data_IF_239912650774
#
_entry.id   IF_239912650774
#
_cell.length_a   1.000
_cell.length_b   1.000
_cell.length_c   1.000
_cell.angle_alpha   90.00
_cell.angle_beta   90.00
_cell.angle_gamma   90.00
#
_symmetry.space_group_name_H-M   'P 1'
#
loop_
_entity.id
_entity.type
_entity.pdbx_description
1 polymer ?
#
# COMPACT_ATOMS: atom_id res chain seq x y z
N UNK A 1 -17.75 -16.79 3.16
CA UNK A 1 -17.13 -15.82 1.97
C UNK A 1 -16.40 -15.74 1.03
N UNK A 2 -16.74 -14.53 -0.18
CA UNK A 2 -15.98 -15.16 -1.51
C UNK A 2 -15.00 -14.12 -1.46
N UNK A 3 -13.92 -14.26 -1.78
CA UNK A 3 -12.61 -13.00 -1.97
C UNK A 3 -12.88 -12.19 -2.84
N UNK A 4 -13.75 -12.13 -3.61
CA UNK A 4 -13.77 -10.98 -4.58
C UNK A 4 -15.20 -10.42 -3.90
N UNK A 5 -16.05 -10.40 -3.08
CA UNK A 5 -16.32 -9.38 -1.94
C UNK A 5 -15.59 -8.70 -1.40
N UNK A 6 -14.71 -9.20 -0.81
CA UNK A 6 -13.61 -8.41 -0.21
C UNK A 6 -12.64 -7.51 -0.46
N UNK A 7 -12.31 -7.90 -1.98
CA UNK A 7 -11.76 -6.88 -3.07
C UNK A 7 -12.45 -5.83 -3.61
N UNK A 8 -13.76 -6.39 -3.52
CA UNK A 8 -15.01 -5.02 -3.93
C UNK A 8 -15.02 -4.26 -3.03
N UNK A 9 -15.08 -4.42 -1.70
CA UNK A 9 -15.46 -3.54 -0.44
C UNK A 9 -14.12 -3.16 0.11
N UNK A 10 -13.22 -2.95 -0.07
CA UNK A 10 -12.17 -2.88 0.23
C UNK A 10 -12.25 -1.72 0.28
N UNK A 11 -11.30 -0.63 1.47
CA UNK A 11 -11.15 0.81 1.80
C UNK A 11 -9.63 1.01 0.66
N UNK A 12 -10.34 1.87 -0.05
CA UNK A 12 -9.39 2.77 -1.12
C UNK A 12 -8.95 4.27 -1.50
N UNK A 13 -9.96 4.77 -0.80
CA UNK A 13 -9.99 6.08 -1.48
C UNK A 13 -9.45 6.86 0.34
N UNK A 14 -8.55 8.22 0.01
CA UNK A 14 -8.62 9.10 1.40
C UNK A 14 -9.15 8.95 2.37
N UNK A 15 -10.57 9.59 1.61
CA UNK A 15 -11.87 10.18 1.93
C UNK A 15 -12.41 9.09 3.56
N UNK A 16 -12.19 7.80 3.07
CA UNK A 16 -12.80 6.85 3.76
C UNK A 16 -11.97 6.57 5.36
N UNK A 17 -10.61 6.98 5.02
CA UNK A 17 -9.85 7.18 5.90
C UNK A 17 -10.18 8.12 6.90
N UNK A 18 -10.36 9.23 6.47
CA UNK A 18 -11.08 10.18 7.65
C UNK A 18 -12.73 10.09 8.10
N UNK A 19 -13.18 9.41 7.18
CA UNK A 19 -14.52 8.97 7.91
C UNK A 19 -14.78 7.63 9.03
N UNK A 20 -13.41 6.83 8.64
CA UNK A 20 -13.51 6.07 9.93
C UNK A 20 -12.42 6.53 11.22
N UNK A 21 -12.13 7.31 11.27
CA UNK A 21 -11.03 8.38 11.91
C UNK A 21 -9.77 7.52 11.76
N UNK A 22 -8.97 7.21 10.53
CA UNK A 22 -7.56 6.82 10.85
C UNK A 22 -6.99 8.00 10.89
N UNK A 23 -7.42 8.79 10.16
CA UNK A 23 -6.55 10.02 9.85
C UNK A 23 -7.23 11.31 9.97
N UNK A 24 -6.72 12.50 10.36
CA UNK A 24 -7.22 13.83 10.39
C UNK A 24 -7.87 13.97 9.03
N UNK A 25 -8.64 15.08 9.02
CA UNK A 25 -8.91 15.92 7.73
C UNK A 25 -7.90 16.75 7.55
N UNK A 26 -7.15 17.28 8.66
CA UNK A 26 -6.09 18.24 8.25
C UNK A 26 -4.71 17.22 6.96
N UNK A 27 -4.69 16.16 7.40
CA UNK A 27 -3.47 15.28 7.01
C UNK A 27 -4.30 14.78 5.01
N UNK A 28 -5.61 14.54 5.02
CA UNK A 28 -6.04 14.54 3.61
C UNK A 28 -5.32 14.43 2.49
N UNK A 29 -4.94 15.56 1.80
CA UNK A 29 -4.69 16.76 0.58
C UNK A 29 -3.46 15.98 0.81
N UNK A 30 -2.33 15.96 1.71
CA UNK A 30 -1.26 15.09 1.84
C UNK A 30 -1.22 13.32 1.41
N UNK A 31 -2.31 13.03 2.42
CA UNK A 31 -2.62 11.16 1.86
C UNK A 31 -3.57 11.25 0.66
N UNK A 32 -3.69 12.03 -0.11
CA UNK A 32 -4.32 11.94 -1.44
C UNK A 32 -3.24 11.95 -2.27
N UNK A 33 -2.05 12.61 -1.92
CA UNK A 33 -0.70 12.84 -2.64
C UNK A 33 -0.11 11.21 -2.37
N UNK A 34 0.03 10.83 -1.82
CA UNK A 34 1.14 9.24 -1.40
C UNK A 34 -0.03 8.50 -1.89
N UNK A 35 -1.56 9.02 -1.77
CA UNK A 35 -2.44 7.13 -2.97
C UNK A 35 -2.26 7.56 -4.04
N UNK A 36 -1.72 8.56 -4.61
CA UNK A 36 -1.64 8.71 -6.11
C UNK A 36 0.01 7.98 -6.42
N UNK A 37 1.17 8.20 -5.73
CA UNK A 37 1.87 7.46 -5.82
C UNK A 37 1.82 5.93 -5.55
N UNK A 38 1.28 5.92 -4.24
CA UNK A 38 1.42 4.48 -3.71
C UNK A 38 0.25 4.19 -3.46
N UNK A 39 -1.12 3.24 -4.03
CA UNK A 39 -2.32 3.66 -4.03
C UNK A 39 -2.40 1.99 -3.00
N UNK A 40 -3.66 2.43 -2.11
CA UNK A 40 -3.59 1.76 -0.86
C UNK A 40 -4.79 0.78 -1.38
N UNK A 41 -5.41 -0.44 -0.93
CA UNK A 41 -6.28 -0.94 -0.59
C UNK A 41 -6.47 -2.19 0.74
N UNK A 42 -7.20 -1.63 1.91
CA UNK A 42 -7.40 -2.70 2.96
C UNK A 42 -8.68 -3.27 2.87
N UNK A 43 -8.60 -4.60 2.38
CA UNK A 43 -9.90 -5.34 2.66
C UNK A 43 -10.69 -4.98 3.89
N UNK A 44 -11.68 -5.74 4.17
CA UNK A 44 -12.75 -5.69 5.36
C UNK A 44 -12.30 -6.81 6.45
N UNK A 45 -11.64 -7.87 5.68
CA UNK A 45 -11.15 -8.94 6.91
C UNK A 45 -9.56 -8.08 7.44
N UNK A 46 -9.10 -7.68 6.67
CA UNK A 46 -7.71 -6.07 7.50
C UNK A 46 -8.08 -5.77 8.19
N UNK A 47 -9.54 -5.06 8.05
CA UNK A 47 -9.80 -3.61 8.86
C UNK A 47 -10.82 -4.65 10.15
N UNK A 48 -10.65 -5.58 10.05
CA UNK A 48 -11.42 -6.41 11.70
C UNK A 48 -10.32 -7.08 12.05
N UNK A 49 -9.00 -7.13 11.97
CA UNK A 49 -7.86 -7.32 12.46
C UNK A 49 -7.13 -6.07 13.52
N UNK A 50 -7.27 -4.69 12.56
CA UNK A 50 -7.00 -3.94 13.04
C UNK A 50 -7.45 -3.53 14.52
N UNK A 51 -6.65 -2.82 15.75
CA UNK A 51 -6.94 -2.20 16.77
C UNK A 51 -6.87 -0.86 15.99
N UNK A 52 -8.42 -0.03 15.62
CA UNK A 52 -8.42 1.23 15.42
C UNK A 52 -8.21 2.12 16.63
N UNK A 53 -8.18 1.91 17.74
CA UNK A 53 -7.73 2.74 18.80
C UNK A 53 -6.17 2.59 19.45
N UNK A 54 -5.07 1.85 18.65
CA UNK A 54 -3.55 1.72 19.08
C UNK A 54 -3.53 2.19 17.89
N UNK A 55 -2.52 3.63 17.78
CA UNK A 55 -2.10 4.21 17.02
C UNK A 55 -0.43 2.83 16.42
N UNK A 56 -0.05 2.28 16.92
CA UNK A 56 1.10 1.18 17.17
C UNK A 56 0.67 -0.01 16.57
N UNK A 57 -0.62 -0.11 16.78
CA UNK A 57 -1.13 -1.52 15.86
C UNK A 57 -0.27 -1.92 14.69
N UNK A 58 0.48 -2.66 14.55
CA UNK A 58 1.67 -3.37 13.69
C UNK A 58 0.68 -3.00 12.02
N UNK A 59 -0.60 -4.13 12.36
CA UNK A 59 -1.17 -4.17 10.89
C UNK A 59 -1.67 -2.91 10.54
N UNK A 60 -2.06 -1.66 11.67
CA UNK A 60 -2.20 -0.48 11.30
C UNK A 60 -0.86 0.13 10.25
N UNK A 61 0.33 -0.09 10.90
CA UNK A 61 1.45 1.02 10.49
C UNK A 61 1.82 -0.01 9.00
N UNK A 62 1.15 -1.03 8.62
CA UNK A 62 1.77 -1.89 7.09
C UNK A 62 0.72 -1.20 6.26
N UNK A 63 -0.52 -0.86 6.61
CA UNK A 63 -1.94 -0.80 5.35
C UNK A 63 -2.21 0.90 5.44
N UNK A 64 -1.58 1.33 6.64
CA UNK A 64 -2.07 2.98 6.43
C UNK A 64 -1.36 3.78 5.98
N UNK A 65 -1.48 4.80 4.91
CA UNK A 65 -0.21 5.65 4.64
C UNK A 65 0.08 6.38 5.48
N UNK A 66 1.53 6.68 5.41
CA UNK A 66 1.86 7.84 6.23
C UNK A 66 2.78 8.91 5.56
N UNK A 67 2.37 9.91 6.58
CA UNK A 67 2.80 11.30 6.06
C UNK A 67 4.65 11.57 5.85
N UNK A 68 4.78 10.73 6.48
CA UNK A 68 6.39 10.05 5.96
C UNK A 68 7.38 9.38 4.99
N UNK A 69 6.13 9.08 4.17
CA UNK A 69 6.03 8.68 2.55
C UNK A 69 5.85 9.65 1.78
N UNK A 70 5.78 10.82 1.85
CA UNK A 70 6.42 11.89 1.29
C UNK A 70 7.43 12.51 1.11
N UNK A 71 8.21 11.88 1.90
CA UNK A 71 10.49 11.41 1.85
C UNK A 71 10.66 10.81 0.54
N UNK A 72 11.20 11.34 -0.44
CA UNK A 72 11.77 10.74 -1.79
C UNK A 72 12.89 10.70 -1.40
N UNK A 73 13.79 10.72 -0.38
CA UNK A 73 15.16 10.23 0.14
C UNK A 73 15.26 8.83 -0.50
N UNK A 74 16.08 8.80 -1.52
CA UNK A 74 16.50 6.87 -1.86
C UNK A 74 16.60 6.65 -3.44
N UNK A 75 16.22 5.50 -3.57
CA UNK A 75 15.93 5.11 -5.42
C UNK A 75 14.93 4.26 -5.22
N UNK A 76 14.20 4.63 -6.60
CA UNK A 76 12.92 4.08 -6.52
C UNK A 76 13.34 2.36 -7.06
N UNK A 77 14.24 2.18 -7.55
CA UNK A 77 14.74 0.73 -8.17
C UNK A 77 16.17 0.38 -7.67
N UNK A 78 16.43 0.18 -6.10
CA UNK A 78 16.94 -0.28 -5.47
C UNK A 78 17.33 -1.72 -5.77
N UNK A 79 16.63 -2.28 -6.39
CA UNK A 79 16.86 -3.82 -6.72
C UNK A 79 17.73 -3.87 -8.09
N UNK A 80 17.60 -2.78 -8.80
CA UNK A 80 17.96 -3.39 -10.38
C UNK A 80 17.07 -4.25 -11.00
N UNK A 81 15.76 -3.96 -10.95
CA UNK A 81 15.03 -4.66 -11.53
C UNK A 81 14.17 -4.56 -12.88
N UNK A 82 14.76 -2.93 -13.32
CA UNK A 82 14.94 -2.69 -14.81
C UNK A 82 15.74 -3.29 -15.71
N UNK A 83 17.09 -3.47 -15.16
CA UNK A 83 17.81 -4.03 -15.80
C UNK A 83 18.23 -5.60 -15.90
N UNK A 84 17.33 -6.19 -14.46
CA UNK A 84 17.28 -7.82 -14.52
C UNK A 84 15.57 -8.16 -15.68
N UNK A 85 15.25 -7.46 -15.72
CA UNK A 85 13.55 -7.47 -17.06
C UNK A 85 14.10 -7.99 -18.38
N UNK A 86 13.88 -9.15 -18.36
CA UNK A 86 14.66 -9.53 -19.77
C UNK A 86 13.48 -9.83 -20.81
N UNK A 87 11.87 -9.70 -20.37
CA UNK A 87 11.16 -9.18 -21.36
C UNK A 87 9.57 -8.56 -20.15
N UNK A 88 8.63 -8.57 -21.36
CA UNK A 88 7.86 -7.60 -20.75
C UNK A 88 7.09 -8.58 -19.54
N UNK A 89 7.03 -8.15 -18.04
CA UNK A 89 6.85 -8.79 -17.36
C UNK A 89 7.59 -10.18 -16.65
N UNK A 90 8.43 -10.60 -17.03
CA UNK A 90 9.52 -11.30 -16.68
C UNK A 90 11.23 -10.42 -16.44
N UNK A 91 11.43 -10.92 -15.32
CA UNK A 91 12.46 -10.70 -14.40
C UNK A 91 13.65 -12.14 -14.30
N UNK A 92 14.67 -12.35 -14.60
CA UNK A 92 15.68 -12.88 -14.08
C UNK A 92 16.91 -12.09 -13.83
N UNK A 93 16.91 -11.75 -12.26
CA UNK A 93 18.05 -11.84 -11.47
C UNK A 93 19.05 -12.35 -11.05
N UNK A 94 18.73 -14.10 -11.19
CA UNK A 94 19.42 -15.40 -10.95
C UNK A 94 19.19 -15.82 -12.03
N UNK A 95 20.46 -17.22 -12.13
CA UNK A 95 20.55 -17.64 -13.35
C UNK A 95 19.26 -19.14 -13.34
N UNK A 96 19.02 -19.51 -12.23
CA UNK A 96 18.25 -20.81 -12.09
C UNK A 96 16.51 -19.99 -11.26
N UNK A 97 16.06 -18.87 -11.17
CA UNK A 97 14.95 -18.21 -10.87
C UNK A 97 14.77 -16.99 -11.95
N UNK A 98 13.40 -17.04 -12.09
CA UNK A 98 12.51 -16.25 -12.49
C UNK A 98 11.48 -15.52 -11.98
N UNK A 99 11.27 -14.08 -11.86
CA UNK A 99 10.14 -13.83 -11.23
C UNK A 99 8.99 -13.33 -12.95
N UNK A 100 7.48 -13.75 -12.51
CA UNK A 100 6.51 -13.37 -13.23
C UNK A 100 5.60 -12.33 -12.97
N UNK A 101 5.78 -11.19 -13.22
CA UNK A 101 5.12 -10.50 -12.74
C UNK A 101 3.54 -10.13 -13.28
#
# INVERSE_FOLDING_TARGET
>A
MKWQDELKNSIRKPEQLVEIGAIRQEDLENIKQIHHEFPFAITPHYAKLIDWNNPKDPLLLSVLPSLAELDRAGYHDVSGEAENTKETGVQSKYPSTALIL
#
